data_IF_172870649431
#
_entry.id   IF_172870649431
#
_cell.length_a   1.000
_cell.length_b   1.000
_cell.length_c   1.000
_cell.angle_alpha   90.00
_cell.angle_beta   90.00
_cell.angle_gamma   90.00
#
_symmetry.space_group_name_H-M   'P 1'
#
loop_
_entity.id
_entity.type
_entity.pdbx_description
1 polymer ?
#
# COMPACT_ATOMS: atom_id res chain seq x y z
N UNK A 1 38.73 20.88 -39.22
CA UNK A 1 36.96 21.23 -38.65
C UNK A 1 36.77 19.65 -37.83
N UNK A 2 36.84 19.72 -36.40
CA UNK A 2 36.27 18.39 -35.31
C UNK A 2 34.95 18.25 -35.18
N UNK A 3 34.36 17.19 -35.74
CA UNK A 3 33.29 17.15 -34.89
C UNK A 3 33.26 16.05 -33.71
N UNK A 4 32.58 16.54 -32.48
CA UNK A 4 32.85 16.11 -31.09
C UNK A 4 31.36 15.34 -31.19
N UNK A 5 30.95 14.08 -30.70
CA UNK A 5 29.65 13.71 -30.99
C UNK A 5 29.57 13.76 -29.14
N UNK A 6 28.54 14.39 -28.76
CA UNK A 6 27.81 14.97 -27.38
C UNK A 6 26.78 13.59 -27.58
N UNK A 7 27.65 12.60 -26.37
CA UNK A 7 27.03 11.90 -25.90
C UNK A 7 26.00 12.09 -24.63
N UNK A 8 24.68 11.77 -25.00
CA UNK A 8 22.97 12.32 -24.81
C UNK A 8 23.00 10.91 -23.80
N UNK A 9 23.93 10.78 -22.37
CA UNK A 9 23.72 9.85 -21.66
C UNK A 9 22.02 10.16 -20.57
N UNK A 10 20.56 10.24 -21.22
CA UNK A 10 19.80 10.40 -20.59
C UNK A 10 19.88 9.46 -19.24
N UNK A 11 19.80 9.82 -17.85
CA UNK A 11 20.35 9.28 -16.75
C UNK A 11 19.06 7.88 -16.44
N UNK A 12 19.18 6.67 -15.79
CA UNK A 12 18.83 5.78 -15.56
C UNK A 12 18.00 6.20 -13.83
N UNK A 13 16.91 6.96 -14.23
CA UNK A 13 15.83 7.08 -12.83
C UNK A 13 16.32 5.91 -11.77
N UNK A 14 16.96 5.78 -11.15
CA UNK A 14 17.22 4.82 -9.89
C UNK A 14 16.35 4.62 -9.16
N UNK A 15 15.74 4.17 -9.57
CA UNK A 15 14.27 3.79 -8.23
C UNK A 15 14.74 2.50 -7.16
N UNK A 16 15.82 3.20 -5.98
CA UNK A 16 15.99 2.73 -5.09
C UNK A 16 14.58 1.99 -4.13
N UNK A 17 14.46 0.68 -3.98
CA UNK A 17 13.33 0.19 -3.30
C UNK A 17 14.04 0.30 -2.03
N UNK A 18 12.93 1.09 -1.32
CA UNK A 18 12.83 1.43 -0.16
C UNK A 18 12.42 0.43 0.72
N UNK A 19 13.76 -0.68 1.00
CA UNK A 19 13.24 -2.15 1.54
C UNK A 19 13.10 -1.59 2.60
N UNK A 20 13.41 -1.14 3.80
CA UNK A 20 13.12 -0.89 5.04
C UNK A 20 11.18 0.18 4.82
N UNK A 21 10.69 0.32 4.15
CA UNK A 21 9.03 0.62 3.77
C UNK A 21 8.26 -0.44 3.63
N UNK A 22 9.72 -1.54 2.49
CA UNK A 22 8.32 -2.55 2.15
C UNK A 22 8.22 -3.22 3.51
N UNK A 23 9.69 -3.95 4.19
CA UNK A 23 9.72 -4.71 5.63
C UNK A 23 8.68 -4.33 6.71
N UNK A 24 8.32 -3.10 6.58
CA UNK A 24 7.56 -2.74 7.65
C UNK A 24 5.80 -2.64 7.31
N UNK A 25 5.56 -2.95 5.64
CA UNK A 25 4.46 -3.16 5.23
C UNK A 25 4.20 -4.93 5.41
N UNK A 26 4.96 -5.77 5.25
CA UNK A 26 5.30 -7.12 5.49
C UNK A 26 4.59 -7.46 6.63
N UNK A 27 5.79 -6.80 7.74
CA UNK A 27 5.95 -6.63 9.41
C UNK A 27 4.16 -6.47 9.41
N UNK A 28 3.49 -5.52 9.35
CA UNK A 28 1.89 -5.20 9.24
C UNK A 28 0.90 -6.10 8.95
N UNK A 29 1.15 -6.56 7.51
CA UNK A 29 0.58 -7.89 7.60
C UNK A 29 0.61 -9.02 8.07
N UNK A 30 1.80 -9.30 8.15
CA UNK A 30 2.08 -10.80 9.38
C UNK A 30 1.23 -10.50 10.55
N UNK A 31 1.46 -9.46 11.12
CA UNK A 31 0.34 -9.13 12.80
C UNK A 31 -0.30 -9.33 12.43
N UNK A 32 -1.36 -8.99 11.41
CA UNK A 32 -2.64 -8.88 11.11
C UNK A 32 -3.23 -10.07 10.67
N UNK A 33 -2.64 -10.96 10.56
CA UNK A 33 -2.94 -12.23 10.02
C UNK A 33 -2.65 -12.80 11.47
N UNK A 34 -1.45 -13.04 11.85
CA UNK A 34 -1.25 -13.51 13.21
C UNK A 34 -2.61 -13.67 14.18
N UNK A 35 -3.14 -12.25 14.26
CA UNK A 35 -4.25 -12.03 15.16
C UNK A 35 -5.38 -12.58 14.83
N UNK A 36 -5.86 -12.35 13.50
CA UNK A 36 -7.11 -11.76 13.33
C UNK A 36 -7.30 -13.87 12.98
N UNK A 37 -6.25 -14.36 12.21
CA UNK A 37 -6.94 -15.00 11.14
C UNK A 37 -7.52 -16.59 11.65
N UNK A 38 -6.90 -16.71 13.19
CA UNK A 38 -7.81 -18.08 13.65
C UNK A 38 -8.85 -17.76 14.64
N UNK A 39 -8.85 -16.24 14.94
CA UNK A 39 -9.94 -15.99 15.89
C UNK A 39 -11.40 -15.48 15.49
N UNK A 40 -10.43 -14.18 14.29
CA UNK A 40 -11.58 -13.51 14.26
C UNK A 40 -11.69 -13.75 12.23
N UNK A 41 -11.48 -14.85 11.86
CA UNK A 41 -11.72 -15.25 10.05
C UNK A 41 -12.36 -14.40 9.72
N UNK A 42 -13.32 -14.03 9.34
CA UNK A 42 -14.15 -13.13 8.48
C UNK A 42 -13.99 -11.60 8.61
N UNK A 43 -13.19 -11.44 9.81
CA UNK A 43 -12.60 -9.90 9.70
C UNK A 43 -11.60 -9.76 8.75
N UNK A 44 -10.64 -11.36 8.80
CA UNK A 44 -9.43 -11.25 8.61
C UNK A 44 -9.50 -11.06 6.90
N UNK A 45 -11.06 -12.32 6.42
CA UNK A 45 -11.06 -12.19 4.90
C UNK A 45 -11.28 -11.01 4.48
N UNK A 46 -12.34 -10.17 5.01
CA UNK A 46 -12.29 -8.39 4.72
C UNK A 46 -11.18 -7.61 4.79
N UNK A 47 -10.01 -8.38 5.70
CA UNK A 47 -9.46 -7.32 5.92
C UNK A 47 -8.66 -7.17 4.16
N UNK A 48 -8.39 -8.80 3.87
CA UNK A 48 -7.77 -8.94 2.48
C UNK A 48 -8.64 -8.91 1.19
N UNK A 49 -9.75 -8.83 1.52
CA UNK A 49 -11.02 -8.20 -0.02
C UNK A 49 -10.93 -6.72 0.17
N UNK A 50 -10.46 -6.01 0.97
CA UNK A 50 -10.39 -4.48 0.72
C UNK A 50 -9.18 -4.25 0.28
N UNK A 51 -8.15 -5.01 0.77
CA UNK A 51 -6.71 -4.76 -0.39
C UNK A 51 -7.25 -4.99 -1.62
N UNK A 52 -7.67 -6.27 -1.85
CA UNK A 52 -7.66 -6.59 -3.44
C UNK A 52 -8.65 -5.66 -3.88
N UNK A 53 -9.85 -5.62 -3.39
CA UNK A 53 -10.98 -4.47 -4.50
C UNK A 53 -9.71 -3.28 -4.61
N UNK A 54 -9.11 -2.58 -4.08
CA UNK A 54 -8.14 -1.79 -3.75
C UNK A 54 -7.19 -1.91 -4.95
N UNK A 55 -7.07 -2.93 -5.31
CA UNK A 55 -5.77 -3.56 -6.07
C UNK A 55 -6.54 -3.37 -7.17
N UNK A 56 -7.39 -3.84 -7.36
CA UNK A 56 -8.42 -3.89 -8.84
C UNK A 56 -9.14 -2.37 -9.19
N UNK A 57 -9.68 -1.81 -8.55
CA UNK A 57 -10.07 -0.11 -9.05
C UNK A 57 -8.58 0.67 -9.23
N UNK A 58 -7.27 0.33 -8.26
CA UNK A 58 -6.40 1.08 -8.83
C UNK A 58 -5.81 0.81 -10.66
N UNK A 59 -5.73 -0.66 -10.90
CA UNK A 59 -5.66 -1.26 -12.03
C UNK A 59 -6.15 -0.67 -13.30
N UNK A 60 -7.66 -0.21 -12.75
CA UNK A 60 -8.24 0.66 -13.28
C UNK A 60 -8.80 1.94 -13.25
N UNK A 61 -7.89 2.76 -12.87
CA UNK A 61 -8.19 4.39 -12.69
C UNK A 61 -7.12 4.48 -12.95
N UNK A 62 -7.61 5.35 -14.22
CA UNK A 62 -7.05 6.62 -15.44
C UNK A 62 -6.74 8.09 -14.07
N UNK A 63 -7.32 8.33 -13.52
CA UNK A 63 -7.34 9.74 -12.83
C UNK A 63 -6.86 9.45 -11.77
N UNK A 64 -6.46 10.73 -11.13
CA UNK A 64 -5.61 11.01 -9.44
C UNK A 64 -6.54 11.28 -8.76
N UNK A 65 -7.99 11.73 -9.13
CA UNK A 65 -9.24 11.79 -8.25
C UNK A 65 -9.69 10.21 -8.14
N UNK A 66 -9.95 9.53 -9.10
CA UNK A 66 -10.28 7.79 -8.76
C UNK A 66 -9.19 7.44 -7.55
N UNK A 67 -8.11 7.23 -8.22
CA UNK A 67 -6.98 6.43 -7.24
C UNK A 67 -7.27 7.23 -5.83
N UNK A 68 -7.63 8.69 -5.41
CA UNK A 68 -7.34 9.58 -3.75
C UNK A 68 -8.98 8.66 -3.54
N UNK A 69 -10.35 8.77 -3.77
CA UNK A 69 -10.81 8.25 -3.81
C UNK A 69 -11.28 6.67 -3.28
N UNK A 70 -10.23 5.83 -4.34
CA UNK A 70 -10.22 4.26 -3.74
C UNK A 70 -9.08 4.40 -2.44
N UNK A 71 -8.17 4.94 -2.17
CA UNK A 71 -7.58 4.99 -0.96
C UNK A 71 -8.16 5.55 0.22
N UNK A 72 -8.94 5.95 0.20
CA UNK A 72 -9.98 6.04 1.01
C UNK A 72 -10.90 5.48 1.93
N UNK A 73 -11.44 4.71 0.03
CA UNK A 73 -12.15 3.78 0.78
C UNK A 73 -11.58 2.48 1.14
N UNK A 74 -10.29 2.37 0.69
CA UNK A 74 -9.59 1.34 0.89
C UNK A 74 -9.22 1.61 3.17
N UNK A 75 -8.70 2.60 3.29
CA UNK A 75 -8.57 3.21 4.68
C UNK A 75 -9.93 3.24 5.51
N UNK A 76 -10.73 3.29 4.73
CA UNK A 76 -12.55 2.88 5.70
C UNK A 76 -12.83 1.84 6.02
N UNK A 77 -12.43 0.95 5.48
CA UNK A 77 -12.98 -0.82 5.02
C UNK A 77 -11.62 -1.13 6.19
N UNK A 78 -10.21 -0.58 6.13
CA UNK A 78 -9.51 -1.23 6.96
C UNK A 78 -9.61 -0.85 8.33
N UNK A 79 -10.01 0.39 8.21
CA UNK A 79 -9.95 1.07 10.05
C UNK A 79 -11.43 0.50 10.47
N UNK A 80 -12.42 0.50 9.59
CA UNK A 80 -13.98 -0.64 10.13
C UNK A 80 -13.38 -2.48 11.13
N UNK A 81 -12.15 -3.09 9.64
CA UNK A 81 -11.95 -4.25 10.28
C UNK A 81 -10.93 -4.57 11.38
N UNK A 82 -10.15 -3.31 11.32
CA UNK A 82 -9.01 -3.38 12.61
C UNK A 82 -9.71 -3.01 13.89
N UNK A 83 -11.12 -2.10 13.96
CA UNK A 83 -11.49 -2.16 15.28
C UNK A 83 -11.78 -2.13 16.14
N UNK A 84 -10.62 -1.78 17.70
CA UNK A 84 -10.49 -2.87 18.49
C UNK A 84 -9.05 -2.96 18.65
N UNK A 85 -8.59 -3.10 17.39
CA UNK A 85 -7.12 -3.70 17.33
C UNK A 85 -6.25 -1.86 17.26
N UNK A 86 -6.18 -1.01 18.66
CA UNK A 86 -5.56 0.51 18.35
C UNK A 86 -3.96 0.33 17.85
N UNK A 87 -2.92 -0.50 18.20
CA UNK A 87 -1.81 -0.50 17.80
C UNK A 87 -1.97 -0.75 16.38
N UNK A 88 -2.53 -1.74 15.69
CA UNK A 88 -2.53 -1.99 14.26
C UNK A 88 -3.33 -0.86 13.72
N UNK A 89 -4.33 -0.12 14.24
CA UNK A 89 -4.45 1.11 13.51
C UNK A 89 -3.71 2.05 13.48
N UNK A 90 -2.92 2.72 14.37
CA UNK A 90 -1.93 2.98 14.71
C UNK A 90 -0.86 2.70 13.34
N UNK A 91 -0.33 1.41 13.52
CA UNK A 91 0.78 1.19 12.25
C UNK A 91 0.03 1.53 10.92
N UNK A 92 -1.34 0.98 10.36
CA UNK A 92 -1.74 1.21 9.20
C UNK A 92 -1.70 2.76 8.87
N UNK A 93 -2.16 3.81 10.12
CA UNK A 93 -2.09 5.19 10.12
C UNK A 93 -0.87 5.40 9.52
N UNK A 94 0.35 5.17 9.73
CA UNK A 94 1.85 5.16 9.77
C UNK A 94 2.24 5.04 8.29
N UNK A 95 1.63 3.82 7.92
CA UNK A 95 1.82 3.12 6.58
C UNK A 95 1.34 3.74 5.38
N UNK A 96 -0.08 4.41 6.15
CA UNK A 96 -0.89 4.88 4.74
C UNK A 96 -1.64 6.10 5.68
N UNK A 97 -0.74 7.22 5.09
CA UNK A 97 -1.07 8.87 5.86
C UNK A 97 -1.79 9.28 5.10
N UNK A 98 -2.24 10.27 5.35
CA UNK A 98 -3.69 11.36 4.84
C UNK A 98 -3.65 11.49 3.10
#
# INVERSE_FOLDING_TARGET
MAENPTSTTTGNSSHSIDLTGLNRSLSFVLDVKERLKDSEKERYEKFLAAFAKYQESTASSASVSAEQENKDTLRAEVNEVLAGHDDLLAEFKHLSPE
#
